data_IF_120453735277
#
_entry.id   IF_120453735277
#
_cell.length_a   1.000
_cell.length_b   1.000
_cell.length_c   1.000
_cell.angle_alpha   90.00
_cell.angle_beta   90.00
_cell.angle_gamma   90.00
#
_symmetry.space_group_name_H-M   'P 1'
#
loop_
_entity.id
_entity.type
_entity.pdbx_description
1 polymer ?
#
# COMPACT_ATOMS: atom_id res chain seq x y z
N UNK A 1 -14.59 3.12 -6.05
CA UNK A 1 -13.93 1.33 -5.31
C UNK A 1 -13.97 1.36 -3.85
N UNK A 2 -14.14 2.31 -3.27
CA UNK A 2 -14.06 2.28 -1.72
C UNK A 2 -15.67 1.73 -1.20
N UNK A 3 -16.62 1.78 -2.33
CA UNK A 3 -17.43 0.80 -1.45
C UNK A 3 -17.48 -0.40 -1.79
N UNK A 4 -17.01 -0.77 -3.50
CA UNK A 4 -17.02 -2.32 -3.35
C UNK A 4 -15.29 -3.19 -2.28
N UNK A 5 -14.74 -2.06 -1.84
CA UNK A 5 -13.70 -2.37 -0.89
C UNK A 5 -14.79 -2.70 0.42
N UNK A 6 -15.45 -2.24 1.02
CA UNK A 6 -16.33 -1.89 2.30
C UNK A 6 -17.16 -3.37 2.25
N UNK A 7 -18.21 -3.48 0.87
CA UNK A 7 -18.59 -4.73 0.91
C UNK A 7 -17.56 -6.26 1.10
N UNK A 8 -16.68 -6.46 0.04
CA UNK A 8 -15.47 -7.40 0.09
C UNK A 8 -15.44 -7.51 1.87
N UNK A 9 -15.07 -6.71 2.56
CA UNK A 9 -14.77 -6.61 3.96
C UNK A 9 -15.90 -7.18 4.89
N UNK A 10 -16.75 -6.82 4.40
CA UNK A 10 -18.65 -7.26 4.95
C UNK A 10 -19.11 -8.34 4.84
N UNK A 11 -18.88 -8.77 3.32
CA UNK A 11 -18.88 -10.06 3.14
C UNK A 11 -17.86 -11.09 4.08
N UNK A 12 -16.91 -11.01 4.40
CA UNK A 12 -16.11 -11.88 5.68
C UNK A 12 -16.00 -11.05 7.10
N UNK A 13 -16.86 -10.56 7.48
CA UNK A 13 -17.44 -10.00 8.73
C UNK A 13 -17.11 -10.81 9.70
N UNK A 14 -17.82 -11.98 9.53
CA UNK A 14 -18.09 -13.20 10.84
C UNK A 14 -16.56 -13.24 11.23
N UNK A 15 -15.84 -13.61 10.21
CA UNK A 15 -14.25 -14.44 10.44
C UNK A 15 -13.44 -13.14 11.08
N UNK A 16 -14.12 -12.02 10.97
CA UNK A 16 -12.80 -10.82 11.20
C UNK A 16 -13.21 -10.54 12.78
N UNK A 17 -14.19 -10.57 12.86
CA UNK A 17 -14.95 -9.90 14.23
C UNK A 17 -14.34 -10.97 15.43
N UNK A 18 -14.00 -12.17 15.24
CA UNK A 18 -12.90 -12.85 15.84
C UNK A 18 -11.82 -12.90 16.22
N UNK A 19 -11.32 -11.74 15.27
CA UNK A 19 -9.67 -11.75 15.10
C UNK A 19 -10.16 -10.03 15.78
N UNK A 20 -9.86 -9.58 16.56
CA UNK A 20 -9.53 -7.87 16.78
C UNK A 20 -8.52 -7.34 16.44
N UNK A 21 -7.31 -7.94 16.25
CA UNK A 21 -5.73 -7.18 15.98
C UNK A 21 -6.03 -7.34 14.78
N UNK A 22 -6.53 -7.86 14.04
CA UNK A 22 -6.28 -8.10 12.25
C UNK A 22 -7.10 -6.96 12.13
N UNK A 23 -8.78 -6.64 12.32
CA UNK A 23 -9.25 -5.30 12.24
C UNK A 23 -8.70 -3.94 12.57
N UNK A 24 -7.68 -4.06 13.65
CA UNK A 24 -6.90 -2.87 13.60
C UNK A 24 -5.60 -2.64 12.78
N UNK A 25 -5.86 -3.66 12.14
CA UNK A 25 -4.15 -3.89 11.17
C UNK A 25 -4.71 -3.18 9.80
N UNK A 26 -5.67 -3.60 9.55
CA UNK A 26 -6.37 -3.54 8.05
C UNK A 26 -6.48 -2.28 7.44
N UNK A 27 -7.21 -1.07 8.60
CA UNK A 27 -7.01 0.01 7.51
C UNK A 27 -5.53 0.55 8.01
N UNK A 28 -4.85 0.19 8.53
CA UNK A 28 -3.22 0.71 8.66
C UNK A 28 -2.61 0.60 7.45
N UNK A 29 -2.56 -1.22 7.17
CA UNK A 29 -2.01 -1.79 6.22
C UNK A 29 -2.66 -1.06 4.69
N UNK A 30 -3.88 -0.68 4.60
CA UNK A 30 -4.40 -0.28 3.15
C UNK A 30 -3.87 1.37 3.10
N UNK A 31 -3.59 2.31 4.33
CA UNK A 31 -2.98 3.57 4.03
C UNK A 31 -1.71 3.44 3.25
N UNK A 32 -0.82 2.38 4.02
CA UNK A 32 0.49 2.32 3.57
C UNK A 32 0.36 2.76 1.43
N UNK A 33 0.01 2.05 1.12
CA UNK A 33 0.44 1.91 -0.22
C UNK A 33 -0.23 2.87 -1.13
N UNK A 34 -1.44 3.48 -0.53
CA UNK A 34 -1.76 5.05 -1.19
C UNK A 34 -0.68 6.23 -0.83
N UNK A 35 -0.89 6.04 0.09
CA UNK A 35 0.08 7.04 0.45
C UNK A 35 1.60 6.77 0.23
N UNK A 36 2.15 6.09 -0.06
CA UNK A 36 3.39 6.14 -0.44
C UNK A 36 3.55 5.90 -1.97
N UNK A 37 2.65 5.43 -2.59
CA UNK A 37 2.62 5.52 -3.92
C UNK A 37 2.39 7.07 -4.34
N UNK A 38 1.48 7.54 -3.36
CA UNK A 38 1.47 9.72 -4.09
C UNK A 38 2.57 9.79 -3.19
N UNK A 39 3.26 9.59 -2.32
CA UNK A 39 4.57 9.94 -2.20
C UNK A 39 5.81 9.95 -3.65
N UNK A 40 5.56 8.92 -4.02
CA UNK A 40 6.44 8.54 -5.08
C UNK A 40 5.77 8.97 -6.57
N UNK A 41 4.88 9.28 -6.51
CA UNK A 41 3.72 10.10 -7.96
C UNK A 41 4.57 11.48 -7.72
N UNK A 42 4.57 12.39 -6.65
CA UNK A 42 5.00 13.93 -6.27
C UNK A 42 6.54 13.60 -6.50
N UNK A 43 6.90 12.79 -6.11
CA UNK A 43 8.75 12.24 -6.82
C UNK A 43 8.88 12.66 -8.06
N UNK A 44 8.56 11.67 -8.63
CA UNK A 44 8.26 11.55 -9.88
C UNK A 44 7.62 12.84 -10.93
N UNK A 45 6.74 13.39 -10.41
CA UNK A 45 6.13 14.82 -11.12
C UNK A 45 7.01 15.32 -10.84
N UNK A 46 8.07 15.92 -9.41
CA UNK A 46 8.38 17.08 -9.81
C UNK A 46 9.78 16.65 -10.51
N UNK A 47 10.17 15.28 -10.54
CA UNK A 47 11.37 15.18 -11.50
C UNK A 47 11.26 15.10 -13.37
N UNK A 48 9.70 15.14 -13.68
CA UNK A 48 9.68 15.15 -14.68
C UNK A 48 9.61 16.39 -15.24
N UNK A 49 8.97 17.64 -14.20
CA UNK A 49 8.71 18.87 -14.28
C UNK A 49 10.53 19.65 -14.61
N UNK A 50 10.96 19.26 -13.78
CA UNK A 50 12.83 19.58 -14.21
C UNK A 50 13.31 19.07 -14.99
N UNK A 51 12.51 18.12 -15.96
CA UNK A 51 13.25 17.50 -16.96
C UNK A 51 14.38 16.73 -16.48
N UNK A 52 14.53 15.92 -15.11
CA UNK A 52 15.61 15.25 -14.73
C UNK A 52 14.33 13.88 -15.16
N UNK A 53 13.59 13.21 -15.47
CA UNK A 53 12.71 12.14 -15.20
C UNK A 53 12.68 11.76 -17.22
N UNK A 54 13.08 12.09 -18.03
CA UNK A 54 12.97 11.71 -19.31
C UNK A 54 13.01 10.09 -19.83
N UNK A 55 13.90 9.66 -19.25
CA UNK A 55 13.86 7.78 -19.37
C UNK A 55 13.15 7.33 -18.15
N UNK A 56 12.60 6.85 -19.01
CA UNK A 56 11.78 5.93 -17.57
C UNK A 56 12.55 4.38 -16.87
N UNK A 57 13.33 3.87 -17.80
CA UNK A 57 14.10 2.78 -17.86
C UNK A 57 15.53 2.59 -16.92
N UNK A 58 16.06 3.96 -17.33
CA UNK A 58 18.09 3.78 -16.71
C UNK A 58 17.72 5.54 -16.58
N UNK A 59 16.60 5.95 -15.27
CA UNK A 59 17.09 7.12 -15.09
C UNK A 59 17.11 6.80 -13.48
N UNK A 60 18.40 7.51 -13.23
CA UNK A 60 18.48 7.23 -11.83
C UNK A 60 17.68 7.73 -10.79
N UNK A 61 17.26 8.78 -10.88
CA UNK A 61 16.02 9.69 -10.09
C UNK A 61 14.67 8.75 -9.92
N UNK A 62 14.10 7.96 -10.98
CA UNK A 62 12.90 7.08 -11.12
C UNK A 62 13.21 5.82 -10.39
N UNK A 63 14.06 5.16 -10.41
CA UNK A 63 15.06 4.22 -9.42
C UNK A 63 15.08 4.58 -7.93
N UNK A 64 15.91 5.27 -7.44
CA UNK A 64 16.06 6.05 -6.29
C UNK A 64 14.80 5.99 -5.60
N UNK A 65 13.52 6.90 -6.19
CA UNK A 65 12.23 7.15 -5.83
C UNK A 65 11.71 6.15 -5.35
N UNK A 66 11.77 5.07 -6.35
CA UNK A 66 10.76 3.73 -5.99
C UNK A 66 11.56 2.64 -5.28
N UNK A 67 13.11 2.94 -4.95
CA UNK A 67 13.82 1.83 -4.19
C UNK A 67 13.42 2.85 -2.79
N UNK A 68 13.33 4.23 -1.98
CA UNK A 68 13.29 5.00 -0.94
C UNK A 68 11.51 4.81 -0.77
N UNK A 69 10.57 4.70 -1.71
CA UNK A 69 9.34 4.45 -1.54
C UNK A 69 9.18 3.02 -0.66
N UNK A 70 10.04 2.21 -1.64
CA UNK A 70 9.92 0.58 -1.02
C UNK A 70 10.26 0.42 0.06
N UNK A 71 11.41 1.32 0.78
CA UNK A 71 11.83 0.91 1.71
C UNK A 71 11.10 1.59 3.01
N UNK A 72 10.46 2.85 2.39
CA UNK A 72 9.79 3.46 3.72
C UNK A 72 8.04 2.56 4.01
N UNK A 73 8.09 1.80 2.95
CA UNK A 73 6.62 0.70 2.72
C UNK A 73 6.66 -0.10 3.48
N UNK A 74 7.98 -0.75 3.42
CA UNK A 74 8.65 -1.95 4.25
C UNK A 74 8.59 -1.29 6.07
N UNK A 75 9.14 -0.09 6.01
CA UNK A 75 9.58 -0.18 7.58
C UNK A 75 7.94 0.33 8.00
N UNK A 76 7.05 1.06 7.90
CA UNK A 76 5.91 1.28 8.02
C UNK A 76 4.98 0.12 8.16
N UNK A 77 5.16 -1.20 7.33
CA UNK A 77 4.80 -2.02 7.77
C UNK A 77 5.06 -2.94 9.11
N UNK A 78 6.60 -3.01 9.10
CA UNK A 78 6.94 -3.64 10.18
C UNK A 78 6.23 -2.83 11.46
N UNK A 79 6.91 -1.32 11.58
CA UNK A 79 5.97 -0.60 12.63
C UNK A 79 4.69 -0.40 12.78
N UNK A 80 3.60 -0.49 12.21
CA UNK A 80 2.69 -0.79 12.11
C UNK A 80 2.40 -2.55 12.68
N UNK A 81 2.69 -3.35 12.42
CA UNK A 81 2.57 -5.03 12.90
C UNK A 81 3.39 -4.78 14.41
N UNK A 82 4.07 -4.20 14.80
CA UNK A 82 4.84 -3.78 16.58
C UNK A 82 3.81 -2.98 17.26
N UNK A 83 2.99 -2.03 17.24
CA UNK A 83 2.30 -1.57 17.15
C UNK A 83 0.75 -2.11 17.50
N UNK A 84 0.59 -2.99 16.42
CA UNK A 84 -0.79 -3.70 16.73
C UNK A 84 -0.57 -4.64 17.62
N UNK A 85 1.03 -5.23 17.78
CA UNK A 85 1.44 -6.58 18.55
C UNK A 85 1.13 -5.75 20.03
N UNK A 86 1.31 -4.89 20.51
CA UNK A 86 1.79 -4.14 21.26
C UNK A 86 -0.07 -3.79 22.13
N UNK A 87 -0.63 -3.28 21.11
CA UNK A 87 -2.08 -3.14 21.65
C UNK A 87 -2.76 -4.31 21.64
N UNK A 88 -2.33 -5.09 21.10
CA UNK A 88 -3.21 -6.62 21.09
C UNK A 88 -2.99 -7.41 22.24
N UNK A 89 -1.62 -7.25 22.94
CA UNK A 89 -1.07 -7.40 24.74
C UNK A 89 -2.42 -6.74 25.40
N UNK A 90 -1.87 -5.24 25.18
CA UNK A 90 -2.44 -4.37 26.15
C UNK A 90 -4.03 -4.82 26.18
N UNK A 91 -4.81 -5.04 25.20
CA UNK A 91 -6.18 -5.34 25.58
C UNK A 91 -6.37 -6.76 25.59
N UNK A 92 -5.39 -7.58 25.39
CA UNK A 92 -5.68 -9.31 25.76
C UNK A 92 -6.16 -9.87 24.42
N UNK A 93 -6.00 -9.70 22.99
CA UNK A 93 -6.49 -10.21 22.17
C UNK A 93 -5.35 -11.31 21.61
N UNK A 94 -4.32 -10.98 22.31
CA UNK A 94 -3.00 -12.65 22.22
C UNK A 94 -2.95 -13.15 20.84
N UNK A 95 -2.43 -11.92 19.94
CA UNK A 95 -1.74 -12.15 18.14
C UNK A 95 -0.48 -11.98 18.07
N UNK A 96 0.22 -13.88 17.85
CA UNK A 96 1.37 -13.34 18.27
C UNK A 96 2.08 -12.23 16.46
N UNK A 97 3.05 -11.79 17.49
CA UNK A 97 4.32 -10.79 16.34
C UNK A 97 4.20 -11.45 15.28
N UNK A 98 4.61 -12.62 15.15
CA UNK A 98 5.28 -12.86 13.50
C UNK A 98 4.25 -13.48 12.45
N UNK A 99 3.02 -13.69 13.22
CA UNK A 99 1.60 -13.62 12.38
C UNK A 99 1.42 -12.11 11.70
N UNK A 100 1.10 -11.35 12.09
CA UNK A 100 1.02 -10.01 12.34
C UNK A 100 2.11 -9.52 11.23
N UNK A 101 3.38 -9.78 11.24
CA UNK A 101 4.32 -9.73 10.25
C UNK A 101 4.26 -10.21 9.20
N UNK A 102 3.94 -11.47 9.33
CA UNK A 102 4.07 -12.60 8.26
C UNK A 102 2.50 -11.80 7.14
N UNK A 103 1.33 -11.63 7.77
CA UNK A 103 0.51 -10.61 6.66
C UNK A 103 0.73 -9.43 6.31
N UNK A 104 1.03 -8.54 7.51
CA UNK A 104 1.68 -7.44 6.80
C UNK A 104 2.78 -7.22 5.67
N UNK A 105 4.04 -8.29 5.67
CA UNK A 105 4.86 -8.24 4.82
C UNK A 105 4.40 -8.97 3.03
N UNK A 106 3.55 -9.93 3.36
CA UNK A 106 2.88 -10.17 1.78
C UNK A 106 1.75 -9.34 1.55
N UNK A 107 1.00 -8.57 2.47
CA UNK A 107 -0.17 -7.80 1.72
C UNK A 107 1.05 -6.39 0.97
N UNK A 108 1.96 -6.07 2.31
CA UNK A 108 2.54 -4.70 1.43
C UNK A 108 2.97 -4.82 0.25
N UNK A 109 3.95 -6.15 0.00
CA UNK A 109 4.63 -6.92 -0.81
C UNK A 109 3.96 -6.91 -2.48
N UNK A 110 2.82 -7.22 -2.26
CA UNK A 110 1.43 -6.91 -3.00
C UNK A 110 0.85 -5.54 -3.63
N UNK A 111 0.98 -4.95 -2.54
CA UNK A 111 0.46 -3.54 -2.87
C UNK A 111 1.36 -2.59 -3.35
N UNK A 112 2.51 -2.88 -2.95
CA UNK A 112 4.21 -1.92 -3.16
C UNK A 112 4.01 -2.22 -4.64
N UNK A 113 4.19 -3.69 -5.39
CA UNK A 113 3.99 -3.68 -6.37
C UNK A 113 2.96 -3.19 -7.66
N UNK A 114 1.92 -3.31 -7.01
CA UNK A 114 1.14 -2.99 -8.07
C UNK A 114 0.50 -1.16 -8.08
N UNK A 115 0.56 -1.07 -6.96
CA UNK A 115 0.28 0.54 -6.72
C UNK A 115 1.61 1.24 -7.21
N UNK A 116 3.21 0.54 -7.25
CA UNK A 116 4.26 1.55 -7.69
C UNK A 116 4.35 1.16 -9.22
N UNK A 117 4.39 0.55 -9.58
CA UNK A 117 3.86 -0.19 -10.98
C UNK A 117 2.72 0.87 -12.01
N UNK A 118 1.39 1.09 -11.15
CA UNK A 118 1.11 2.36 -12.22
C UNK A 118 1.15 3.39 -11.45
N UNK A 119 1.68 4.02 -10.19
CA UNK A 119 1.99 5.08 -9.81
C UNK A 119 3.06 6.02 -11.40
N UNK A 120 4.11 4.85 -11.15
CA UNK A 120 5.18 4.88 -12.38
C UNK A 120 4.71 5.38 -14.00
N UNK A 121 3.52 3.86 -13.97
CA UNK A 121 3.03 4.64 -15.46
C UNK A 121 2.44 5.32 -15.95
N UNK A 122 1.11 5.64 -14.75
CA UNK A 122 0.33 7.10 -14.48
C UNK A 122 0.98 8.13 -14.50
N UNK A 123 2.48 8.53 -14.15
CA UNK A 123 3.02 9.86 -13.74
C UNK A 123 4.00 10.45 -15.27
N UNK A 124 4.12 9.00 -15.97
CA UNK A 124 4.83 8.99 -17.59
C UNK A 124 3.99 9.16 -18.78
N UNK A 125 2.79 8.51 -18.08
CA UNK A 125 1.88 8.98 -19.21
C UNK A 125 0.90 10.42 -18.86
N UNK A 126 0.97 10.97 -17.82
CA UNK A 126 0.42 12.46 -17.74
C UNK A 126 1.29 13.07 -18.28
N UNK A 127 2.73 12.71 -17.92
CA UNK A 127 3.78 13.85 -18.75
C UNK A 127 4.02 13.84 -20.31
N UNK A 128 3.34 12.72 -20.76
CA UNK A 128 3.41 12.69 -22.22
C UNK A 128 1.78 13.05 -23.06
N UNK A 129 1.08 13.39 -21.64
CA UNK A 129 -0.07 14.12 -22.77
C UNK A 129 -0.24 15.39 -21.95
N UNK A 130 0.76 16.36 -21.70
CA UNK A 130 0.91 17.75 -20.99
C UNK A 130 -0.28 17.95 -19.57
N UNK A 131 -1.03 16.77 -18.92
CA UNK A 131 -1.34 16.71 -18.10
C UNK A 131 -0.54 16.72 -16.49
N UNK A 132 -0.70 17.64 -15.59
CA UNK A 132 -0.38 17.70 -14.48
C UNK A 132 -0.52 16.26 -13.93
N UNK A 133 1.22 15.00 -13.67
CA UNK A 133 1.16 14.14 -12.65
C UNK A 133 0.24 14.16 -11.37
N UNK A 134 0.25 15.56 -11.05
CA UNK A 134 -0.54 15.65 -9.45
C UNK A 134 -1.44 15.68 -9.51
N UNK A 135 -2.25 16.10 -10.59
CA UNK A 135 -3.79 15.92 -10.68
C UNK A 135 -4.73 14.86 -11.11
N UNK A 136 -3.54 13.63 -11.47
CA UNK A 136 -3.97 12.59 -12.20
C UNK A 136 -3.84 11.09 -11.30
N UNK A 137 -2.38 11.59 -10.92
CA UNK A 137 -1.59 10.45 -10.13
C UNK A 137 -2.35 10.11 -8.82
N UNK A 138 -2.53 11.28 -8.04
CA UNK A 138 -3.02 10.94 -6.75
C UNK A 138 -3.88 10.91 -6.60
N UNK A 139 -5.07 10.83 -7.20
CA UNK A 139 -6.37 10.48 -6.75
C UNK A 139 -6.71 9.02 -7.37
N UNK A 140 -6.09 8.73 -8.14
CA UNK A 140 -6.13 7.43 -8.99
C UNK A 140 -5.28 6.40 -7.86
N UNK A 141 -4.32 6.63 -7.65
CA UNK A 141 -3.29 5.75 -6.94
C UNK A 141 -3.78 5.70 -5.40
N UNK A 142 -4.55 6.53 -4.49
CA UNK A 142 -5.41 6.40 -3.89
C UNK A 142 -6.48 5.21 -3.49
N UNK A 143 -7.32 5.80 -4.59
CA UNK A 143 -8.55 4.83 -5.19
C UNK A 143 -7.77 3.38 -5.65
N UNK A 144 -6.98 3.03 -6.26
CA UNK A 144 -6.24 1.84 -6.08
C UNK A 144 -5.46 0.87 -5.09
N UNK A 145 -4.85 2.06 -4.45
CA UNK A 145 -4.26 1.11 -2.87
C UNK A 145 -5.17 1.09 -2.46
N UNK A 146 -6.52 1.45 -1.83
CA UNK A 146 -7.27 1.06 -0.98
C UNK A 146 -8.10 -0.35 -1.64
N UNK A 147 -8.12 -1.05 -2.89
CA UNK A 147 -8.58 -2.20 -3.69
C UNK A 147 -7.89 -2.90 -3.44
N UNK A 148 -6.09 -2.73 -3.87
CA UNK A 148 -5.19 -3.79 -4.16
C UNK A 148 -4.98 -4.02 -2.22
N UNK A 149 -5.11 -3.02 -1.31
CA UNK A 149 -4.50 -3.26 0.11
C UNK A 149 -5.58 -4.08 0.36
N UNK A 150 -6.59 -4.37 0.09
CA UNK A 150 -7.90 -5.32 0.81
C UNK A 150 -7.91 -6.42 -0.21
N UNK A 151 -7.63 -6.68 -1.43
CA UNK A 151 -6.76 -7.74 -1.67
C UNK A 151 -5.43 -8.53 -1.72
N UNK A 152 -4.59 -7.60 -0.70
CA UNK A 152 -3.23 -8.00 -0.53
C UNK A 152 -3.46 -8.67 0.92
N UNK A 153 -4.04 -7.97 1.65
CA UNK A 153 -4.93 -8.70 3.19
C UNK A 153 -5.42 -9.86 3.27
N UNK A 154 -6.62 -9.91 2.10
CA UNK A 154 -7.27 -10.93 1.93
C UNK A 154 -6.25 -12.11 1.72
N UNK A 155 -5.54 -12.10 0.20
CA UNK A 155 -4.57 -12.90 0.08
C UNK A 155 -3.63 -13.57 1.02
N UNK A 156 -3.03 -12.51 1.46
CA UNK A 156 -2.18 -13.08 3.03
C UNK A 156 -3.36 -13.96 3.72
N UNK A 157 -3.80 -13.23 4.37
CA UNK A 157 -4.88 -14.61 5.44
C UNK A 157 -5.41 -15.72 5.01
N UNK A 158 -5.64 -15.84 3.60
CA UNK A 158 -5.85 -17.33 2.87
C UNK A 158 -4.62 -17.68 3.04
N UNK A 159 -3.72 -17.30 2.24
CA UNK A 159 -1.95 -18.34 1.95
C UNK A 159 -1.50 -18.43 3.57
N UNK A 160 -1.67 -17.81 4.62
CA UNK A 160 -1.71 -17.92 5.83
C UNK A 160 -2.84 -18.92 6.41
N UNK A 161 -3.73 -19.84 5.65
CA UNK A 161 -4.70 -20.74 6.65
C UNK A 161 -4.83 -20.19 7.74
N UNK A 162 -5.72 -18.53 7.42
CA UNK A 162 -6.31 -17.46 8.39
C UNK A 162 -7.52 -17.70 8.36
N UNK A 163 -8.15 -17.79 7.33
CA UNK A 163 -9.51 -17.41 6.07
C UNK A 163 -9.54 -18.45 5.15
#
# INVERSE_FOLDING_TARGET
MSILVGQILNSREEHLISMPAILILIPSLIKIGGDTGSMLGARLSSALHMGLGDNLRSNPVVRNSVIAASIVGFISSISVSILVFLASNLFGFGMPLLTLLQISLIAVAIELTVVYSATVAIAFASHRFGIDPDDTVIPFIASLGDLVGVAGILTALHLLNIL
#
